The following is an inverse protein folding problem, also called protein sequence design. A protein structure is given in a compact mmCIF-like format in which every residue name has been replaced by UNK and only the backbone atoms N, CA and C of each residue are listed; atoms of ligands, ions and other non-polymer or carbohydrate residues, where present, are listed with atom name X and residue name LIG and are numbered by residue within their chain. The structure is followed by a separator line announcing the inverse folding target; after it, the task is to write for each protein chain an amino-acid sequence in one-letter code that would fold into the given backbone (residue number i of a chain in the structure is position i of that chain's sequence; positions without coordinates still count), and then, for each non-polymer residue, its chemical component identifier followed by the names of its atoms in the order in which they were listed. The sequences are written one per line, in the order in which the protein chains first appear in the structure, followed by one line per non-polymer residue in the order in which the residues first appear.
data_IF_058328213656
#
_entry.id   IF_058328213656
#
_cell.length_a   1.000
_cell.length_b   1.000
_cell.length_c   1.000
_cell.angle_alpha   90.00
_cell.angle_beta   90.00
_cell.angle_gamma   90.00
#
_symmetry.space_group_name_H-M   'P 1'
#
loop_
_entity.id
_entity.type
_entity.pdbx_description
1 polymer ?
#
# COMPACT_ATOMS: atom_id res chain seq x y z
N UNK A 1 -16.46 23.24 -28.30
CA UNK A 1 -16.04 22.81 -27.26
C UNK A 1 -14.93 23.54 -27.14
N UNK A 2 -14.10 23.86 -26.39
CA UNK A 2 -12.54 24.09 -26.30
C UNK A 2 -11.76 23.13 -26.10
N UNK A 3 -11.14 22.53 -26.42
CA UNK A 3 -10.00 21.28 -25.80
C UNK A 3 -9.69 21.58 -24.44
N UNK A 4 -10.38 20.69 -23.42
CA UNK A 4 -9.71 20.96 -22.11
C UNK A 4 -8.17 20.40 -22.21
N UNK A 5 -7.54 20.87 -21.47
CA UNK A 5 -5.88 20.88 -21.40
C UNK A 5 -6.16 19.63 -20.99
N UNK A 6 -4.81 18.56 -21.93
CA UNK A 6 -5.14 17.38 -21.10
C UNK A 6 -4.69 17.20 -19.67
N UNK A 7 -5.68 16.33 -19.32
CA UNK A 7 -5.01 16.02 -17.72
C UNK A 7 -3.81 15.75 -17.43
N UNK A 8 -3.13 15.76 -16.36
CA UNK A 8 -1.84 15.13 -16.01
C UNK A 8 -2.17 15.22 -14.75
N UNK A 9 -1.66 13.88 -14.19
CA UNK A 9 -1.49 13.68 -12.85
C UNK A 9 -0.51 14.53 -12.55
N UNK A 10 -0.58 15.16 -10.98
CA UNK A 10 0.80 15.49 -10.87
C UNK A 10 1.78 15.01 -10.24
N UNK A 11 3.00 14.88 -10.62
CA UNK A 11 4.08 13.67 -10.36
C UNK A 11 4.16 13.12 -8.84
N UNK A 12 4.60 12.06 -9.01
CA UNK A 12 4.50 11.25 -7.67
C UNK A 12 6.55 12.03 -6.81
N UNK A 13 6.41 12.04 -5.88
CA UNK A 13 7.08 12.90 -4.97
C UNK A 13 7.07 12.23 -3.77
N UNK A 14 7.57 11.79 -3.37
CA UNK A 14 8.11 10.92 -2.39
C UNK A 14 8.94 11.51 -1.22
N UNK A 15 8.51 11.47 -0.18
CA UNK A 15 8.63 12.09 1.10
C UNK A 15 9.26 10.77 2.14
N UNK A 16 11.18 10.37 1.94
CA UNK A 16 10.94 9.51 2.83
C UNK A 16 10.90 9.85 4.72
N UNK A 17 11.04 8.57 5.11
CA UNK A 17 10.73 8.42 6.81
C UNK A 17 12.41 9.23 7.25
N UNK A 18 11.71 9.85 8.00
CA UNK A 18 13.26 10.77 8.87
C UNK A 18 13.39 9.68 10.03
N UNK A 19 14.78 9.12 9.91
CA UNK A 19 14.61 7.48 11.07
C UNK A 19 16.25 7.77 11.53
N UNK A 20 16.20 9.47 12.62
CA UNK A 20 17.46 9.43 12.94
C UNK A 20 17.44 9.13 15.31
N UNK A 21 18.74 9.00 15.40
CA UNK A 21 18.66 8.91 17.16
C UNK A 21 18.25 7.78 17.06
N UNK A 22 17.91 6.62 16.36
CA UNK A 22 17.46 5.08 17.00
C UNK A 22 17.95 4.45 17.96
N UNK A 23 17.49 3.89 18.78
CA UNK A 23 18.01 2.80 19.81
C UNK A 23 17.46 1.45 19.41
N UNK A 24 18.37 0.55 19.42
CA UNK A 24 17.93 -0.74 19.70
C UNK A 24 16.71 -1.06 21.20
N UNK A 25 15.85 -1.55 20.27
CA UNK A 25 14.61 -1.43 21.67
C UNK A 25 15.59 -2.76 22.76
N UNK A 26 15.08 -2.60 23.80
CA UNK A 26 14.93 -3.73 24.90
C UNK A 26 13.88 -4.24 25.00
N UNK A 27 12.79 -4.14 24.76
CA UNK A 27 12.31 -4.58 24.30
C UNK A 27 10.50 -4.81 23.75
N UNK A 28 9.85 -6.15 23.65
CA UNK A 28 9.12 -6.15 22.10
C UNK A 28 8.52 -5.15 22.50
N UNK A 29 8.08 -5.07 21.02
CA UNK A 29 6.72 -3.25 20.58
C UNK A 29 5.51 -3.79 21.72
N UNK A 30 4.51 -5.15 21.72
CA UNK A 30 3.71 -5.05 22.88
C UNK A 30 3.97 -4.67 24.45
N UNK A 31 5.30 -4.85 25.09
CA UNK A 31 5.81 -4.64 26.11
C UNK A 31 5.87 -2.99 26.02
N UNK A 32 6.16 -2.13 25.15
CA UNK A 32 6.29 -0.65 24.93
C UNK A 32 4.95 -0.09 25.07
N UNK A 33 3.63 -1.03 24.05
CA UNK A 33 2.48 -0.35 24.53
C UNK A 33 2.05 -1.00 25.46
N UNK A 34 2.35 -1.53 26.35
CA UNK A 34 1.70 -1.42 27.96
C UNK A 34 1.93 -0.38 28.67
N UNK A 35 2.99 0.41 28.57
CA UNK A 35 3.30 1.41 29.25
C UNK A 35 3.02 2.97 28.72
N UNK A 36 3.63 2.80 27.50
CA UNK A 36 3.25 4.18 26.71
C UNK A 36 2.55 3.76 25.63
N UNK A 37 1.59 5.23 25.26
CA UNK A 37 0.79 5.59 23.92
C UNK A 37 1.65 5.60 22.78
N UNK A 38 2.88 6.69 22.63
CA UNK A 38 3.96 6.67 21.65
C UNK A 38 5.49 5.26 22.04
N UNK A 39 5.11 4.83 20.77
CA UNK A 39 7.06 3.92 20.74
C UNK A 39 7.33 4.84 19.55
N UNK A 40 8.68 5.24 20.42
CA UNK A 40 9.37 6.61 19.94
C UNK A 40 10.75 5.94 19.43
N UNK A 41 11.43 6.11 18.47
CA UNK A 41 12.94 5.94 18.28
C UNK A 41 13.50 4.95 18.59
N UNK A 42 12.92 4.24 18.19
CA UNK A 42 13.64 2.71 18.16
C UNK A 42 13.32 1.69 17.06
N UNK A 43 14.86 0.70 17.01
CA UNK A 43 14.75 -0.17 16.30
C UNK A 43 14.55 -1.73 17.21
N UNK A 44 13.64 -2.09 16.24
CA UNK A 44 13.32 -3.68 16.66
C UNK A 44 14.11 -4.93 15.53
N UNK A 45 15.03 -5.49 15.70
CA UNK A 45 15.45 -6.33 15.14
C UNK A 45 15.37 -7.75 15.04
N UNK A 46 14.97 -8.78 14.33
CA UNK A 46 15.09 -10.26 14.54
C UNK A 46 14.07 -10.60 15.89
N UNK A 47 13.22 -10.85 15.70
CA UNK A 47 12.00 -11.26 16.80
C UNK A 47 10.56 -11.32 16.33
N UNK A 48 9.96 -11.58 17.19
CA UNK A 48 8.57 -12.27 17.01
C UNK A 48 7.63 -11.40 17.96
N UNK A 49 6.86 -10.09 17.25
CA UNK A 49 6.08 -9.64 18.15
C UNK A 49 4.37 -10.73 17.58
N UNK A 50 3.92 -10.87 19.11
CA UNK A 50 2.55 -12.12 18.90
C UNK A 50 1.69 -11.03 19.76
N UNK A 51 0.17 -11.65 19.13
CA UNK A 51 -0.94 -10.94 19.02
C UNK A 51 -0.80 -9.56 20.49
N UNK A 52 -0.55 -8.75 19.38
CA UNK A 52 -0.64 -7.28 20.04
C UNK A 52 -2.47 -7.05 19.03
N UNK A 53 -3.27 -6.96 20.65
CA UNK A 53 -4.19 -6.42 19.96
C UNK A 53 -4.33 -4.81 20.27
N UNK A 54 -4.13 -3.87 19.69
CA UNK A 54 -4.22 -2.00 20.48
C UNK A 54 -5.15 -1.57 19.65
N UNK A 55 -5.50 -0.20 19.99
CA UNK A 55 -6.00 1.04 18.97
C UNK A 55 -5.27 2.37 19.71
N UNK A 56 -5.52 3.04 18.55
CA UNK A 56 -5.40 4.48 18.80
C UNK A 56 -4.13 4.71 18.97
N UNK A 57 -2.69 3.85 19.00
CA UNK A 57 -1.72 3.92 19.54
C UNK A 57 -0.71 5.02 18.62
N UNK A 58 0.66 5.46 19.21
CA UNK A 58 1.93 5.89 17.57
C UNK A 58 2.89 5.21 17.75
N UNK A 59 3.52 5.30 16.53
CA UNK A 59 4.98 4.92 16.10
C UNK A 59 5.57 5.59 15.66
N UNK A 60 6.34 6.27 16.13
CA UNK A 60 7.32 7.68 15.65
C UNK A 60 8.65 7.47 15.68
N UNK A 61 9.24 7.49 14.04
CA UNK A 61 10.74 7.09 13.95
C UNK A 61 11.53 5.83 14.35
N UNK A 62 10.87 4.92 13.56
CA UNK A 62 10.99 3.29 13.94
C UNK A 62 11.32 2.41 12.72
N UNK A 63 12.48 1.92 13.23
CA UNK A 63 12.35 0.86 12.18
C UNK A 63 12.20 -0.41 12.89
N UNK A 64 11.66 -1.64 11.95
CA UNK A 64 11.25 -2.87 12.24
C UNK A 64 12.30 -3.58 11.36
N UNK A 65 13.46 -4.17 11.58
CA UNK A 65 13.95 -5.17 10.77
C UNK A 65 13.99 -6.84 10.86
N UNK A 66 13.50 -7.77 10.02
CA UNK A 66 13.41 -8.81 10.17
C UNK A 66 12.32 -9.51 11.09
N UNK A 67 11.55 -8.56 11.56
CA UNK A 67 10.43 -8.87 12.56
C UNK A 67 9.35 -9.98 11.66
N UNK A 68 8.63 -11.01 12.78
CA UNK A 68 7.17 -11.04 12.37
C UNK A 68 6.38 -10.56 13.51
N UNK A 69 5.32 -10.45 12.51
CA UNK A 69 3.87 -10.37 13.15
C UNK A 69 2.77 -11.13 12.82
N UNK A 70 3.15 -12.08 13.98
CA UNK A 70 1.93 -13.11 14.11
C UNK A 70 0.65 -12.74 14.96
N UNK A 71 -0.96 -12.66 14.55
CA UNK A 71 -1.48 -12.39 14.90
C UNK A 71 -1.88 -10.73 15.39
N UNK A 72 -1.36 -9.74 14.62
CA UNK A 72 -1.65 -8.80 15.16
C UNK A 72 -1.99 -7.68 14.32
N UNK A 73 -3.13 -7.01 15.24
CA UNK A 73 -4.07 -5.61 15.12
C UNK A 73 -4.15 -4.47 15.78
N UNK A 74 -3.14 -3.07 14.97
CA UNK A 74 -3.23 -1.75 15.00
C UNK A 74 -3.96 -1.05 14.48
N UNK A 75 -5.01 -1.67 15.30
CA UNK A 75 -6.76 -0.54 14.76
C UNK A 75 -6.13 0.96 14.93
N UNK A 76 -6.47 1.93 13.88
CA UNK A 76 -6.34 3.29 14.35
C UNK A 76 -5.08 4.06 14.35
N UNK A 77 -3.97 3.09 14.73
CA UNK A 77 -2.92 3.53 15.06
C UNK A 77 -2.19 4.89 14.49
N UNK A 78 -1.19 5.29 14.67
CA UNK A 78 -0.32 6.90 13.77
C UNK A 78 0.62 5.92 13.66
N UNK A 79 1.01 6.18 12.46
CA UNK A 79 2.37 5.61 11.97
C UNK A 79 3.24 7.43 11.30
N UNK A 80 4.16 7.37 11.91
CA UNK A 80 5.02 8.44 11.34
C UNK A 80 6.51 8.24 11.18
N UNK A 81 7.00 8.03 9.86
CA UNK A 81 8.72 7.84 9.77
C UNK A 81 8.70 6.41 10.28
N UNK A 82 7.88 5.46 9.50
CA UNK A 82 8.42 3.94 10.06
C UNK A 82 9.08 3.56 8.73
N UNK A 83 10.28 2.39 9.05
CA UNK A 83 10.42 1.62 8.33
C UNK A 83 10.01 0.18 8.59
N UNK A 84 9.61 -0.56 7.18
CA UNK A 84 9.27 -2.35 7.35
C UNK A 84 10.66 -2.76 6.54
N UNK A 85 11.40 -3.87 7.25
CA UNK A 85 12.39 -4.12 6.40
C UNK A 85 12.81 -5.59 6.70
N UNK A 86 12.58 -6.11 5.27
CA UNK A 86 12.50 -8.13 5.76
C UNK A 86 11.21 -8.87 6.73
N UNK A 87 10.44 -7.76 6.75
CA UNK A 87 9.48 -8.23 7.62
C UNK A 87 8.22 -9.23 7.15
N UNK A 88 7.86 -10.28 8.25
CA UNK A 88 6.83 -10.72 7.40
C UNK A 88 5.34 -10.00 8.78
N UNK A 89 4.59 -9.53 7.99
CA UNK A 89 3.07 -8.92 8.40
C UNK A 89 2.27 -9.27 8.02
N UNK A 90 2.42 -10.85 7.04
CA UNK A 90 1.17 -11.52 6.74
C UNK A 90 -0.16 -11.51 7.82
N UNK A 91 -1.45 -11.06 7.03
CA UNK A 91 -2.72 -11.13 7.94
C UNK A 91 -2.76 -9.96 8.88
N UNK A 92 -1.77 -8.94 9.02
CA UNK A 92 -1.61 -8.12 10.14
C UNK A 92 -2.94 -6.84 10.03
N UNK A 93 -3.14 -6.60 11.23
CA UNK A 93 -4.52 -5.74 10.56
C UNK A 93 -4.35 -4.06 10.86
N UNK A 94 -3.94 -3.15 10.07
CA UNK A 94 -3.67 -1.97 9.84
C UNK A 94 -5.14 -0.75 10.21
N UNK A 95 -6.37 -1.48 10.22
CA UNK A 95 -7.50 -1.18 9.22
C UNK A 95 -7.71 0.48 10.18
N UNK A 96 -8.11 1.47 9.60
CA UNK A 96 -7.89 2.91 10.41
C UNK A 96 -7.38 3.60 10.67
N UNK A 97 -5.81 3.24 10.04
CA UNK A 97 -4.83 3.39 10.43
C UNK A 97 -4.59 4.91 9.82
N UNK A 98 -3.40 6.16 9.92
CA UNK A 98 -2.98 6.71 9.26
C UNK A 98 -1.19 6.32 9.01
N UNK A 99 -0.71 6.65 8.13
CA UNK A 99 0.29 6.16 7.56
C UNK A 99 1.33 7.64 7.18
N UNK A 100 1.85 8.39 7.75
CA UNK A 100 2.75 9.02 7.37
C UNK A 100 4.29 9.09 7.11
N UNK A 101 4.80 8.92 5.86
CA UNK A 101 6.63 8.78 5.46
C UNK A 101 6.60 7.63 6.09
N UNK A 102 6.24 6.27 5.28
CA UNK A 102 6.13 5.05 5.60
C UNK A 102 6.78 4.40 4.30
N UNK A 103 7.89 3.69 4.39
CA UNK A 103 8.46 2.43 4.05
C UNK A 103 8.30 0.69 4.48
N UNK A 104 7.97 0.18 3.13
CA UNK A 104 8.28 -1.26 3.01
C UNK A 104 8.77 -1.69 2.23
N UNK A 105 10.20 -2.02 2.73
CA UNK A 105 10.93 -3.03 1.75
C UNK A 105 11.24 -4.50 1.84
N UNK A 106 11.09 -5.06 0.88
CA UNK A 106 11.30 -6.58 1.06
C UNK A 106 10.35 -6.98 2.01
N UNK A 107 9.21 -6.70 2.06
CA UNK A 107 8.18 -7.02 2.90
C UNK A 107 7.68 -8.72 2.65
N UNK A 108 7.05 -9.32 3.58
CA UNK A 108 5.57 -10.26 2.85
C UNK A 108 4.43 -9.50 3.74
N UNK A 109 3.59 -9.32 2.92
CA UNK A 109 2.39 -8.43 3.10
C UNK A 109 1.11 -9.06 3.14
N UNK A 110 1.30 -10.61 2.42
CA UNK A 110 0.08 -11.46 2.12
C UNK A 110 -1.43 -11.50 2.72
N UNK A 111 -2.36 -11.08 2.41
CA UNK A 111 -3.63 -10.85 3.00
C UNK A 111 -3.88 -9.66 4.28
N UNK A 112 -2.27 -8.63 4.33
CA UNK A 112 -2.32 -7.56 5.07
C UNK A 112 -3.50 -6.88 5.03
N UNK A 113 -4.08 -6.18 5.82
CA UNK A 113 -5.36 -5.44 6.30
C UNK A 113 -5.22 -4.06 6.53
N UNK A 114 -4.95 -2.95 5.33
CA UNK A 114 -5.01 -1.77 5.74
C UNK A 114 -6.70 -1.10 5.03
N UNK A 115 -7.64 -1.50 5.49
CA UNK A 115 -9.17 -0.82 5.02
C UNK A 115 -9.12 0.65 5.59
N UNK A 116 -9.70 1.44 5.06
CA UNK A 116 -10.12 2.91 5.64
C UNK A 116 -9.13 3.55 6.10
N UNK A 117 -7.80 2.99 5.44
CA UNK A 117 -6.59 4.01 5.70
C UNK A 117 -6.28 5.34 5.02
N UNK A 118 -5.06 5.93 5.74
CA UNK A 118 -4.77 7.04 5.19
C UNK A 118 -3.25 6.67 5.11
N UNK A 119 -2.92 6.37 3.73
CA UNK A 119 -1.30 6.77 3.50
C UNK A 119 -1.00 7.74 3.02
N UNK A 120 -0.26 8.41 3.37
CA UNK A 120 0.34 9.57 2.86
C UNK A 120 1.92 9.36 2.53
N UNK A 121 2.94 10.09 1.72
CA UNK A 121 3.90 9.62 1.36
C UNK A 121 4.78 8.04 1.67
N UNK A 122 4.01 7.23 1.19
CA UNK A 122 3.91 5.73 1.24
C UNK A 122 4.89 5.18 0.29
N UNK A 123 5.91 4.38 0.57
CA UNK A 123 6.81 3.49 -0.58
C UNK A 123 6.86 2.16 -0.13
N UNK A 124 6.43 0.94 -1.00
CA UNK A 124 6.07 -0.30 -1.10
C UNK A 124 7.15 -0.70 -2.26
N UNK A 125 8.33 -1.75 -1.91
CA UNK A 125 9.32 -1.83 -2.65
C UNK A 125 9.42 -3.33 -2.77
N UNK A 126 9.72 -4.36 -3.57
CA UNK A 126 10.13 -5.66 -3.85
C UNK A 126 9.37 -6.29 -2.21
N UNK A 127 8.09 -6.42 -2.42
CA UNK A 127 7.10 -6.83 -1.60
C UNK A 127 6.13 -7.77 -2.16
N UNK A 128 6.24 -8.99 -1.23
CA UNK A 128 4.98 -10.10 -1.89
C UNK A 128 3.85 -9.59 -0.60
N UNK A 129 2.52 -8.91 -1.52
CA UNK A 129 1.49 -8.21 -0.70
C UNK A 129 0.20 -8.79 -1.82
N UNK A 130 0.62 -10.27 -2.16
CA UNK A 130 -0.88 -11.28 -2.34
C UNK A 130 -1.93 -10.70 -1.48
N UNK A 131 -3.36 -10.44 -2.22
CA UNK A 131 -4.44 -10.55 -0.96
C UNK A 131 -4.72 -8.91 -0.57
N UNK A 132 -3.85 -8.18 -0.55
CA UNK A 132 -3.86 -7.05 0.29
C UNK A 132 -4.78 -6.27 0.06
N UNK A 133 -5.42 -5.93 1.21
CA UNK A 133 -6.79 -5.22 1.54
C UNK A 133 -6.54 -3.54 1.57
N UNK A 134 -6.48 -2.78 0.93
CA UNK A 134 -6.59 -1.24 0.72
C UNK A 134 -8.02 -0.73 0.63
N UNK A 135 -8.89 -1.12 0.69
CA UNK A 135 -10.26 -0.70 0.34
C UNK A 135 -10.74 0.54 0.93
N UNK A 136 -11.55 1.30 0.43
CA UNK A 136 -11.97 2.31 1.19
C UNK A 136 -10.41 3.47 1.46
N UNK A 137 -9.56 2.93 1.18
CA UNK A 137 -8.53 3.81 1.99
C UNK A 137 -7.99 5.46 0.99
N UNK A 138 -7.45 6.02 1.47
CA UNK A 138 -6.85 7.70 0.55
C UNK A 138 -5.46 7.39 0.45
N UNK A 139 -5.56 7.54 -0.43
CA UNK A 139 -3.88 7.22 -0.98
C UNK A 139 -3.31 8.17 -1.75
N UNK A 140 -2.25 8.84 -0.69
CA UNK A 140 -1.73 10.08 -1.77
C UNK A 140 0.07 10.22 -1.25
N UNK A 141 0.53 10.25 -2.78
CA UNK A 141 2.37 10.25 -2.46
C UNK A 141 2.33 8.75 -2.29
N UNK A 142 2.10 8.02 -3.58
CA UNK A 142 2.86 6.93 -3.10
C UNK A 142 3.03 5.86 -4.42
N UNK A 143 4.00 5.36 -3.79
CA UNK A 143 4.99 4.00 -4.97
C UNK A 143 4.94 2.90 -4.55
N UNK A 144 4.35 2.38 -5.89
CA UNK A 144 4.39 0.78 -5.87
C UNK A 144 5.22 0.44 -6.58
N UNK A 145 6.36 -0.30 -6.10
CA UNK A 145 7.71 -0.42 -7.07
C UNK A 145 7.58 -2.12 -6.93
N UNK A 146 7.98 -2.94 -7.87
CA UNK A 146 8.31 -4.63 -7.75
C UNK A 146 7.75 -5.26 -7.11
N UNK A 147 6.12 -5.07 -6.69
CA UNK A 147 5.65 -5.59 -5.76
C UNK A 147 4.40 -6.69 -6.19
N UNK A 148 4.18 -8.01 -5.87
CA UNK A 148 3.46 -8.97 -6.04
C UNK A 148 1.87 -8.51 -5.18
N UNK A 149 1.61 -7.92 -6.06
CA UNK A 149 -0.58 -7.46 -5.99
C UNK A 149 -1.22 -8.19 -6.37
N UNK A 150 -1.13 -9.29 -6.62
CA UNK A 150 -2.38 -10.53 -7.11
C UNK A 150 -3.23 -10.65 -6.38
N UNK A 151 -4.42 -10.48 -6.37
CA UNK A 151 -6.16 -10.40 -5.57
C UNK A 151 -5.81 -9.74 -4.86
N UNK A 152 -5.33 -8.17 -4.73
CA UNK A 152 -5.29 -7.15 -3.63
C UNK A 152 -6.75 -6.78 -3.76
N UNK A 153 -7.38 -6.22 -2.99
CA UNK A 153 -8.37 -4.81 -3.02
C UNK A 153 -8.13 -3.79 -2.60
N UNK A 154 -8.38 -3.31 -3.69
CA UNK A 154 -8.13 -1.25 -4.29
C UNK A 154 -9.74 -1.02 -4.59
N UNK A 155 -10.80 -1.24 -4.01
CA UNK A 155 -11.86 -0.88 -3.95
C UNK A 155 -12.26 0.56 -3.49
N UNK A 156 -13.21 1.26 -3.61
CA UNK A 156 -13.20 2.48 -3.06
C UNK A 156 -12.05 3.52 -2.97
N UNK A 157 -10.98 3.32 -3.55
CA UNK A 157 -9.85 4.12 -3.00
C UNK A 157 -9.89 5.56 -3.51
N UNK A 158 -8.80 6.19 -3.00
CA UNK A 158 -9.13 7.93 -3.36
C UNK A 158 -7.31 7.74 -3.36
N UNK A 159 -7.04 7.87 -4.94
CA UNK A 159 -5.74 7.95 -5.55
C UNK A 159 -5.18 9.05 -5.80
N UNK A 160 -4.53 9.74 -5.23
CA UNK A 160 -3.65 11.01 -5.57
C UNK A 160 -2.29 11.00 -5.94
N UNK A 161 -1.65 11.21 -6.99
CA UNK A 161 -0.27 11.22 -7.46
C UNK A 161 0.59 9.46 -6.81
N UNK A 162 -0.31 8.45 -7.32
CA UNK A 162 0.28 6.90 -6.90
C UNK A 162 0.85 6.59 -8.62
N UNK A 163 1.68 6.00 -8.18
CA UNK A 163 2.72 4.81 -9.30
C UNK A 163 2.44 3.54 -8.73
N UNK A 164 2.23 2.93 -9.96
CA UNK A 164 2.42 1.37 -10.28
C UNK A 164 3.28 0.84 -10.77
N UNK A 165 4.97 0.60 -9.89
CA UNK A 165 6.12 0.67 -11.40
C UNK A 165 5.93 -0.89 -11.24
N UNK A 166 6.39 -1.49 -12.28
CA UNK A 166 7.14 -3.29 -12.42
C UNK A 166 6.09 -4.08 -11.79
N UNK A 167 4.87 -3.94 -11.44
CA UNK A 167 3.86 -4.35 -10.38
C UNK A 167 2.49 -6.00 -11.47
N UNK A 168 2.82 -6.94 -10.13
CA UNK A 168 1.68 -7.75 -10.80
C UNK A 168 0.33 -7.41 -10.10
N UNK A 169 -0.86 -7.17 -10.79
CA UNK A 169 -1.73 -6.65 -10.13
C UNK A 169 -3.22 -7.57 -11.20
N UNK A 170 -2.25 -9.35 -11.08
CA UNK A 170 -3.57 -10.20 -11.84
C UNK A 170 -4.43 -9.95 -10.85
N UNK A 171 -5.90 -10.12 -11.36
CA UNK A 171 -7.12 -10.22 -10.61
C UNK A 171 -7.26 -8.92 -9.84
N UNK A 172 -6.39 -8.19 -9.70
CA UNK A 172 -6.50 -6.95 -8.57
C UNK A 172 -7.52 -5.95 -8.80
N UNK A 173 -8.60 -5.79 -7.71
CA UNK A 173 -9.80 -5.06 -7.83
C UNK A 173 -9.87 -3.64 -7.50
N UNK A 174 -10.22 -2.92 -8.43
CA UNK A 174 -10.10 -1.07 -8.41
C UNK A 174 -11.90 -0.63 -8.46
N UNK A 175 -12.49 -1.39 -8.25
CA UNK A 175 -13.89 -1.07 -8.44
C UNK A 175 -14.18 0.23 -7.81
N UNK A 176 -14.39 1.27 -8.24
CA UNK A 176 -15.15 2.85 -7.96
C UNK A 176 -13.55 3.12 -7.47
N UNK A 177 -12.92 3.11 -8.10
CA UNK A 177 -11.25 3.67 -7.88
C UNK A 177 -10.87 4.25 -9.03
N UNK A 178 -11.00 5.76 -9.40
CA UNK A 178 -10.63 6.36 -10.58
C UNK A 178 -9.27 6.21 -10.91
N UNK A 179 -8.97 5.72 -11.85
CA UNK A 179 -7.35 5.65 -12.56
C UNK A 179 -7.08 6.43 -12.94
N UNK A 180 -7.80 7.51 -13.49
CA UNK A 180 -7.61 8.67 -14.74
C UNK A 180 -5.99 9.33 -14.26
N UNK A 181 -4.97 8.95 -15.65
CA UNK A 181 -3.67 9.33 -15.66
C UNK A 181 -2.57 8.57 -15.19
N UNK A 182 -3.24 7.75 -14.06
CA UNK A 182 -1.94 6.29 -13.17
C UNK A 182 -1.79 5.81 -14.62
N UNK A 183 -0.33 4.96 -14.85
CA UNK A 183 -0.08 4.05 -15.65
C UNK A 183 0.30 3.06 -15.25
N UNK A 184 -0.05 2.18 -15.84
CA UNK A 184 0.05 0.45 -15.71
C UNK A 184 0.40 0.10 -16.79
N UNK A 185 1.02 0.63 -17.77
CA UNK A 185 2.17 0.16 -19.07
C UNK A 185 2.60 -0.83 -18.92
N UNK A 186 3.59 -0.67 -17.62
CA UNK A 186 4.61 -1.59 -16.92
C UNK A 186 4.28 -2.40 -16.03
N UNK A 187 3.01 -2.67 -15.93
CA UNK A 187 2.65 -3.40 -15.18
C UNK A 187 1.64 -4.63 -15.46
N UNK A 188 1.86 -5.77 -15.09
CA UNK A 188 0.40 -7.13 -15.02
C UNK A 188 -0.79 -6.82 -14.50
N UNK A 189 -1.41 -6.87 -15.85
CA UNK A 189 -2.63 -6.63 -15.38
C UNK A 189 -3.89 -7.35 -15.40
N UNK A 190 -3.57 -8.33 -16.08
CA UNK A 190 -4.69 -9.74 -16.52
C UNK A 190 -5.75 -10.43 -15.15
N UNK A 191 -6.98 -10.09 -16.01
CA UNK A 191 -8.23 -10.06 -15.08
C UNK A 191 -8.60 -9.01 -13.95
N UNK A 192 -7.69 -7.69 -14.23
CA UNK A 192 -8.52 -6.73 -13.23
C UNK A 192 -9.52 -6.30 -13.91
N UNK A 193 -10.35 -6.28 -12.40
CA UNK A 193 -11.40 -5.84 -12.21
C UNK A 193 -11.87 -4.28 -12.03
N UNK A 194 -12.56 -3.75 -13.22
CA UNK A 194 -12.48 -1.98 -12.96
C UNK A 194 -13.76 -1.71 -13.66
N UNK A 195 -14.81 -0.43 -13.08
CA UNK A 195 -15.65 -0.52 -13.77
C UNK A 195 -15.01 0.34 -15.29
N UNK A 196 -15.71 0.48 -16.08
CA UNK A 196 -15.99 1.40 -17.29
C UNK A 196 -15.35 2.64 -16.88
N UNK A 197 -16.16 3.41 -15.65
CA UNK A 197 -15.90 4.94 -15.66
C UNK A 197 -14.61 5.36 -15.07
N UNK A 198 -14.23 4.21 -14.51
CA UNK A 198 -12.93 4.40 -13.62
C UNK A 198 -11.24 4.36 -14.48
N UNK A 199 -11.79 3.53 -15.40
CA UNK A 199 -10.41 3.28 -16.99
C UNK A 199 -10.09 4.90 -17.44
N UNK A 200 -11.23 5.60 -17.15
CA UNK A 200 -10.74 6.65 -18.25
C UNK A 200 -9.60 7.43 -17.93
N UNK A 201 -8.85 7.63 -18.97
CA UNK A 201 -7.53 8.29 -18.61
C UNK A 201 -6.18 7.78 -18.14
N UNK A 202 -6.50 6.59 -17.84
CA UNK A 202 -5.36 5.80 -17.24
C UNK A 202 -4.39 5.56 -18.87
N UNK A 203 -3.19 5.11 -18.59
CA UNK A 203 -1.91 4.70 -19.44
C UNK A 203 -2.19 3.39 -19.25
N UNK A 204 -2.08 2.43 -20.84
CA UNK A 204 -1.95 1.35 -20.65
C UNK A 204 -1.20 0.72 -21.99
N UNK A 205 -0.51 -0.35 -22.25
CA UNK A 205 0.05 -0.27 -22.77
C UNK A 205 -0.97 -0.86 -24.27
N UNK A 206 -0.43 -1.24 -25.17
CA UNK A 206 -1.37 -1.99 -26.47
C UNK A 206 -1.92 -3.16 -26.13
N UNK A 207 -1.09 -4.09 -25.38
CA UNK A 207 -1.87 -5.52 -25.17
C UNK A 207 -2.68 -5.48 -23.65
N UNK A 208 -2.27 -4.60 -22.79
CA UNK A 208 -3.03 -4.48 -21.95
C UNK A 208 -4.90 -3.70 -22.64
N UNK A 209 -4.50 -2.74 -23.25
CA UNK A 209 -5.97 -2.02 -24.33
C UNK A 209 -7.00 -3.50 -24.96
N UNK A 210 -6.27 -4.05 -25.12
CA UNK A 210 -7.04 -5.34 -25.65
C UNK A 210 -7.66 -5.75 -24.29
N UNK A 211 -6.79 -6.63 -23.64
CA UNK A 211 -7.33 -7.14 -22.17
C UNK A 211 -8.57 -6.47 -21.78
N UNK A 212 -8.48 -4.96 -21.90
CA UNK A 212 -9.46 -4.34 -21.12
C UNK A 212 -10.77 -4.00 -22.33
N UNK A 213 -10.88 -4.54 -23.35
CA UNK A 213 -11.74 -4.51 -24.19
C UNK A 213 -13.16 -5.56 -23.80
N UNK A 214 -12.64 -6.41 -23.15
CA UNK A 214 -14.03 -7.77 -22.33
C UNK A 214 -14.59 -6.45 -20.97
N UNK A 215 -14.09 -5.56 -20.65
CA UNK A 215 -15.19 -4.36 -20.47
C UNK A 215 -16.16 -3.93 -21.33
N UNK A 216 -16.56 -3.79 -22.38
CA UNK A 216 -17.07 -3.06 -23.36
C UNK A 216 -18.18 -4.25 -23.50
N UNK A 217 -18.07 -5.79 -23.36
CA UNK A 217 -18.93 -6.88 -23.22
C UNK A 217 -18.80 -7.49 -25.06
N UNK A 218 -17.09 -6.73 -25.73
CA UNK A 218 -17.27 -6.96 -26.88
C UNK A 218 -16.74 -9.33 -27.48
N UNK A 219 -16.99 -9.49 -28.26
CA UNK A 219 -16.85 -10.33 -28.71
C UNK A 219 -16.26 -10.41 -30.05
N UNK A 220 -14.40 -10.77 -29.44
CA UNK A 220 -13.34 -11.05 -30.48
C UNK A 220 -12.94 -12.02 -30.86
N UNK A 221 -12.76 -11.57 -32.53
CA UNK A 221 -13.01 -12.92 -33.29
C UNK A 221 -11.59 -12.53 -34.32
N UNK A 222 -10.83 -13.92 -34.33
CA UNK A 222 -9.44 -13.76 -35.21
C UNK A 222 -9.96 -13.96 -36.73
#
# INVERSE_FOLDING_TARGET
MKPSKPFSMPPVRIVSPTLEGQAESSKSLKEWFVTEETVRGLRFNKQTEESIDCSYKSITNCTFSHVQFNNCKLKATHFTDVRFEHCDLSNISFAESSLLRIEFISCKLVGTNLPETILNHCRMRDCNARYLNLSMSKINQAEFATCDLRNSDLNDCKLTSVAFTDCELVEAEFSHTPLRGIDLSDSHIEGIHVNLPDIRGTIVSTHQAMDLTSLLGLVIKD
#
